data_IF_616860839798
#
_entry.id   IF_616860839798
#
_cell.length_a   1.000
_cell.length_b   1.000
_cell.length_c   1.000
_cell.angle_alpha   90.00
_cell.angle_beta   90.00
_cell.angle_gamma   90.00
#
_symmetry.space_group_name_H-M   'P 1'
#
loop_
_entity.id
_entity.type
_entity.pdbx_description
1 polymer ?
#
# COMPACT_ATOMS: atom_id res chain seq x y z
N UNK A 1 38.84 14.43 -17.09
CA UNK A 1 37.56 15.76 -17.26
C UNK A 1 36.43 15.33 -16.79
N UNK A 2 36.21 16.11 -15.36
CA UNK A 2 34.90 15.59 -15.38
C UNK A 2 33.50 16.24 -16.11
N UNK A 3 32.40 15.27 -16.61
CA UNK A 3 31.60 15.66 -17.41
C UNK A 3 30.58 16.89 -16.53
N UNK A 4 30.75 16.84 -15.44
CA UNK A 4 29.38 17.24 -14.41
C UNK A 4 30.22 18.87 -13.93
N UNK A 5 29.70 19.99 -14.50
CA UNK A 5 30.45 21.10 -14.31
C UNK A 5 30.01 21.78 -13.05
N UNK A 6 29.58 20.90 -11.78
CA UNK A 6 29.42 21.53 -11.02
C UNK A 6 28.31 20.75 -10.29
N UNK A 7 28.80 19.33 -9.56
CA UNK A 7 28.52 17.75 -9.16
C UNK A 7 27.75 17.89 -7.51
N UNK A 8 28.07 19.00 -7.12
CA UNK A 8 27.74 19.66 -5.59
C UNK A 8 26.26 19.99 -5.72
N UNK A 9 26.00 21.11 -6.76
CA UNK A 9 25.09 21.53 -6.29
C UNK A 9 23.64 20.88 -7.65
N UNK A 10 24.68 19.74 -8.38
CA UNK A 10 23.29 18.98 -9.28
C UNK A 10 23.08 18.08 -8.31
N UNK A 11 23.93 17.07 -6.97
CA UNK A 11 23.15 16.25 -6.18
C UNK A 11 22.44 17.01 -5.13
N UNK A 12 22.38 18.09 -4.90
CA UNK A 12 21.57 18.90 -3.65
C UNK A 12 20.66 19.60 -3.99
N UNK A 13 20.38 19.84 -5.96
CA UNK A 13 19.36 19.71 -6.61
C UNK A 13 18.32 18.95 -6.54
N UNK A 14 18.93 17.85 -7.04
CA UNK A 14 18.22 16.20 -7.68
C UNK A 14 17.44 16.18 -5.74
N UNK A 15 18.28 16.27 -4.74
CA UNK A 15 17.70 15.88 -3.64
C UNK A 15 16.85 16.56 -3.16
N UNK A 16 16.80 17.88 -3.24
CA UNK A 16 15.64 18.64 -3.08
C UNK A 16 14.09 18.73 -4.09
N UNK A 17 14.25 17.89 -4.94
CA UNK A 17 13.31 17.70 -6.06
C UNK A 17 12.64 16.43 -5.10
N UNK A 18 13.65 15.39 -5.26
CA UNK A 18 13.11 13.96 -4.48
C UNK A 18 12.27 14.24 -3.60
N UNK A 19 12.96 15.24 -2.21
CA UNK A 19 12.12 15.37 -1.17
C UNK A 19 10.94 15.73 -1.38
N UNK A 20 10.78 16.65 -2.11
CA UNK A 20 9.59 17.60 -2.86
C UNK A 20 8.64 16.25 -3.54
N UNK A 21 8.98 15.60 -4.27
CA UNK A 21 8.27 14.61 -4.87
C UNK A 21 7.75 13.47 -4.12
N UNK A 22 8.43 13.10 -2.89
CA UNK A 22 7.80 12.37 -1.86
C UNK A 22 7.03 13.17 -1.22
N UNK A 23 7.40 14.24 -1.09
CA UNK A 23 6.09 15.23 -0.06
C UNK A 23 4.55 15.86 -1.11
N UNK A 24 4.74 15.38 -1.94
CA UNK A 24 3.59 15.33 -2.95
C UNK A 24 2.96 13.76 -3.43
N UNK A 25 3.61 13.35 -3.16
CA UNK A 25 3.27 11.47 -3.27
C UNK A 25 2.56 11.14 -2.20
N UNK A 26 2.82 12.04 -0.81
CA UNK A 26 2.21 11.41 0.47
C UNK A 26 0.87 12.51 0.90
N UNK A 27 0.63 13.75 -0.13
CA UNK A 27 -0.27 14.42 -0.34
C UNK A 27 -1.09 13.70 -1.41
N UNK A 28 -0.59 12.88 -2.33
CA UNK A 28 -1.38 11.96 -3.36
C UNK A 28 -2.09 10.59 -2.09
N UNK A 29 -1.33 10.28 -1.59
CA UNK A 29 -1.64 8.90 -0.73
C UNK A 29 -3.02 9.46 0.26
N UNK A 30 -2.78 11.00 1.21
CA UNK A 30 -3.69 11.08 2.05
C UNK A 30 -5.76 11.25 0.89
N UNK A 31 -4.84 12.30 0.09
CA UNK A 31 -6.06 12.55 -0.72
C UNK A 31 -6.94 11.35 -1.63
N UNK A 32 -6.34 10.15 -1.61
CA UNK A 32 -6.63 8.46 -1.80
C UNK A 32 -7.40 8.23 -1.16
N UNK A 33 -6.78 8.44 0.34
CA UNK A 33 -7.43 7.21 1.04
C UNK A 33 -8.81 8.05 2.04
N UNK A 34 -8.99 9.36 1.91
CA UNK A 34 -9.79 10.52 2.43
C UNK A 34 -11.01 10.23 1.48
N UNK A 35 -10.72 10.05 0.01
CA UNK A 35 -11.58 9.38 -1.39
C UNK A 35 -12.25 8.59 -0.85
N UNK A 36 -11.71 7.00 -0.19
CA UNK A 36 -12.24 6.31 -0.12
C UNK A 36 -12.84 6.12 1.47
N UNK A 37 -12.79 6.55 1.94
CA UNK A 37 -13.24 7.12 3.39
C UNK A 37 -12.44 6.26 4.52
N UNK A 38 -11.26 5.96 4.22
CA UNK A 38 -10.37 5.33 5.10
C UNK A 38 -9.67 5.83 6.09
N UNK A 39 -9.45 7.60 6.03
CA UNK A 39 -9.12 8.29 7.39
C UNK A 39 -10.14 8.33 8.60
N UNK A 40 -11.23 8.47 8.05
CA UNK A 40 -12.49 8.23 9.03
C UNK A 40 -12.71 7.02 9.87
N UNK A 41 -11.81 5.91 9.46
CA UNK A 41 -12.16 4.16 9.96
C UNK A 41 -10.90 4.45 11.10
N UNK A 42 -11.51 3.73 12.36
CA UNK A 42 -10.69 3.34 13.86
C UNK A 42 -10.01 2.40 13.07
N UNK A 43 -10.13 1.39 12.54
CA UNK A 43 -9.21 0.59 12.38
C UNK A 43 -7.86 0.57 11.25
N UNK A 44 -7.88 1.72 10.64
CA UNK A 44 -6.58 2.03 10.08
C UNK A 44 -5.33 2.46 10.62
N UNK A 45 -4.25 2.56 10.42
CA UNK A 45 -3.53 2.80 11.34
C UNK A 45 -3.22 3.83 11.28
N UNK A 46 -2.98 5.53 11.62
CA UNK A 46 -3.02 6.77 11.55
C UNK A 46 -1.74 7.31 10.79
N UNK A 47 -0.55 6.29 10.87
CA UNK A 47 1.08 5.98 10.78
C UNK A 47 1.20 5.66 9.20
N UNK A 48 0.47 4.87 8.67
CA UNK A 48 0.63 4.72 7.49
C UNK A 48 1.75 5.33 6.11
N UNK A 49 1.95 6.18 6.64
CA UNK A 49 2.56 7.31 5.62
C UNK A 49 4.53 6.74 6.37
N UNK A 50 4.71 6.35 7.05
CA UNK A 50 5.91 5.90 7.91
C UNK A 50 6.06 4.40 6.75
N UNK A 51 5.17 3.55 6.31
CA UNK A 51 5.73 2.94 6.06
C UNK A 51 6.77 2.79 4.03
N UNK A 52 6.64 2.17 4.13
CA UNK A 52 7.69 2.27 2.43
C UNK A 52 7.15 1.72 1.43
N UNK A 53 6.41 0.56 1.71
CA UNK A 53 5.20 0.85 0.72
C UNK A 53 3.93 0.06 1.61
N UNK A 54 2.66 0.90 1.44
CA UNK A 54 1.42 0.65 1.47
C UNK A 54 0.77 -0.73 1.49
N UNK A 55 0.85 -1.77 2.32
CA UNK A 55 -0.49 -3.47 1.32
C UNK A 55 -1.86 -2.51 1.67
N UNK A 56 -2.82 -2.89 0.30
CA UNK A 56 -4.01 -2.15 0.35
C UNK A 56 -4.14 -3.89 0.28
N UNK A 57 -5.24 -4.45 1.11
CA UNK A 57 -6.17 -5.41 1.01
C UNK A 57 -7.63 -5.12 0.37
N UNK A 58 -8.03 -5.80 -0.71
CA UNK A 58 -9.22 -5.72 -1.07
C UNK A 58 -10.16 -6.33 -1.48
N UNK A 59 -10.65 -6.59 -0.85
CA UNK A 59 -12.69 -7.70 -0.68
C UNK A 59 -12.40 -8.50 -1.48
N UNK A 60 -12.49 -7.06 -3.39
CA UNK A 60 -13.17 -7.99 -4.45
C UNK A 60 -12.33 -7.71 -5.73
N UNK A 61 -12.82 -8.03 -6.99
CA UNK A 61 -11.88 -7.93 -7.88
C UNK A 61 -12.90 -6.28 -8.76
N UNK A 62 -14.20 -5.75 -8.55
CA UNK A 62 -14.81 -5.11 -8.55
C UNK A 62 -13.75 -3.94 -8.50
N UNK A 63 -13.81 -3.82 -6.73
CA UNK A 63 -13.15 -2.38 -6.41
C UNK A 63 -11.18 -2.52 -6.68
N UNK A 64 -11.06 -3.66 -7.13
CA UNK A 64 -9.46 -3.92 -7.51
C UNK A 64 -8.99 -3.02 -8.51
N UNK A 65 -10.23 -3.36 -9.20
CA UNK A 65 -10.44 -2.84 -10.67
C UNK A 65 -10.53 -1.76 -11.14
N UNK A 66 -11.77 -1.08 -10.37
CA UNK A 66 -11.89 0.74 -9.52
C UNK A 66 -10.39 1.21 -9.37
N UNK A 67 -9.87 0.85 -8.58
CA UNK A 67 -8.49 1.26 -7.96
C UNK A 67 -7.07 1.14 -8.28
N UNK A 68 -7.20 0.14 -9.17
CA UNK A 68 -5.92 -0.19 -9.61
C UNK A 68 -5.11 0.58 -10.23
N UNK A 69 -5.88 1.16 -11.13
CA UNK A 69 -5.41 2.56 -12.24
C UNK A 69 -4.79 3.74 -11.12
N UNK A 70 -4.99 3.87 -10.03
CA UNK A 70 -4.24 5.16 -9.08
C UNK A 70 -2.79 4.25 -8.77
N UNK A 71 -2.28 3.11 -8.63
CA UNK A 71 -1.34 2.70 -8.13
C UNK A 71 -0.07 3.18 -9.26
N UNK A 72 -0.20 3.53 -11.09
CA UNK A 72 0.06 3.93 -11.60
C UNK A 72 0.55 5.43 -11.50
N UNK A 73 -0.43 6.31 -10.58
CA UNK A 73 -0.27 8.15 -10.53
C UNK A 73 0.16 8.39 -9.05
N UNK A 74 0.36 6.81 -8.12
CA UNK A 74 0.14 7.37 -6.78
C UNK A 74 1.66 6.18 -6.56
N UNK A 75 3.26 6.41 -6.06
CA UNK A 75 3.71 5.25 -5.74
C UNK A 75 3.56 4.81 -4.10
N UNK A 76 4.32 3.72 -4.13
CA UNK A 76 4.14 3.11 -2.64
C UNK A 76 2.76 2.24 -2.35
N UNK A 77 2.07 2.56 -3.17
CA UNK A 77 0.93 1.28 -3.05
C UNK A 77 1.09 -0.05 -3.98
N UNK A 78 0.75 -1.16 -3.35
CA UNK A 78 0.46 -2.36 -3.44
C UNK A 78 -0.55 -2.68 -3.26
N UNK A 79 -1.52 -4.03 -4.41
CA UNK A 79 -2.71 -4.01 -3.99
C UNK A 79 -3.23 -5.54 -4.14
N UNK A 80 -3.59 -6.22 -3.12
CA UNK A 80 -3.78 -7.94 -2.91
C UNK A 80 -5.21 -7.82 -2.75
N UNK A 81 -6.08 -8.41 -3.62
CA UNK A 81 -7.18 -8.92 -3.59
C UNK A 81 -7.51 -10.26 -2.40
N UNK A 82 -8.21 -9.86 -1.48
CA UNK A 82 -8.61 -11.00 -0.41
C UNK A 82 -10.08 -11.04 -0.49
N UNK A 83 -10.57 -12.39 -1.21
CA UNK A 83 -11.97 -12.54 -1.28
C UNK A 83 -13.06 -13.06 0.19
N UNK A 84 -11.90 -13.19 1.08
CA UNK A 84 -12.81 -13.35 2.67
C UNK A 84 -12.47 -11.70 3.55
N UNK A 85 -11.78 -10.81 2.94
CA UNK A 85 -12.03 -9.18 3.49
C UNK A 85 -13.17 -8.93 3.42
N UNK A 86 -13.99 -8.53 4.48
CA UNK A 86 -15.50 -7.45 4.07
C UNK A 86 -15.06 -6.17 3.43
N UNK A 87 -13.98 -5.23 3.85
CA UNK A 87 -13.50 -4.32 3.68
C UNK A 87 -12.26 -4.04 3.19
N UNK A 88 -11.50 -2.82 2.86
CA UNK A 88 -10.27 -2.67 2.26
C UNK A 88 -9.57 -2.61 3.62
N UNK A 89 -8.49 -2.95 3.67
CA UNK A 89 -7.58 -2.93 5.28
C UNK A 89 -6.25 -2.48 4.68
N UNK A 90 -5.37 -1.83 5.49
CA UNK A 90 -4.25 -0.85 5.57
C UNK A 90 -3.15 -1.88 6.20
N UNK A 91 -2.39 -2.40 5.99
CA UNK A 91 -0.74 -2.92 6.31
C UNK A 91 0.57 -2.66 5.90
N UNK A 92 1.89 -2.46 6.82
CA UNK A 92 2.84 -2.66 6.29
C UNK A 92 3.21 -3.71 5.09
N UNK A 93 3.42 -3.38 4.12
CA UNK A 93 4.02 -4.30 2.54
C UNK A 93 5.11 -5.32 3.21
N UNK A 94 6.14 -5.01 3.86
CA UNK A 94 7.63 -4.90 4.52
C UNK A 94 6.97 -6.06 5.32
N UNK A 95 6.04 -5.91 6.40
CA UNK A 95 5.31 -7.15 7.39
C UNK A 95 4.95 -8.07 6.77
N UNK A 96 3.59 -8.16 5.66
CA UNK A 96 3.38 -8.93 5.20
C UNK A 96 4.51 -9.74 4.13
N UNK A 97 5.06 -9.24 3.41
CA UNK A 97 6.68 -9.81 3.00
C UNK A 97 7.26 -11.14 3.95
N UNK A 98 7.68 -10.44 5.19
CA UNK A 98 8.28 -11.01 6.06
C UNK A 98 7.48 -12.19 6.24
N UNK A 99 5.94 -12.34 6.43
CA UNK A 99 5.20 -13.16 7.40
C UNK A 99 5.21 -14.01 6.13
N UNK A 100 4.81 -13.92 5.07
CA UNK A 100 4.58 -14.42 3.94
C UNK A 100 5.63 -15.39 3.15
N UNK A 101 7.02 -14.53 3.03
CA UNK A 101 8.38 -15.71 2.35
C UNK A 101 8.53 -16.77 2.53
N UNK A 102 8.46 -17.16 3.75
CA UNK A 102 8.65 -19.16 3.75
C UNK A 102 7.10 -19.89 3.39
N UNK A 103 6.13 -18.83 3.72
CA UNK A 103 4.77 -20.07 3.39
C UNK A 103 4.75 -19.83 1.96
N UNK A 104 4.04 -21.17 1.74
CA UNK A 104 3.68 -21.83 0.05
C UNK A 104 2.11 -21.30 -0.02
N UNK A 105 1.99 -21.03 -1.46
CA UNK A 105 0.59 -20.38 -1.71
C UNK A 105 -0.77 -20.96 -0.89
N UNK A 106 -0.66 -22.15 -0.54
CA UNK A 106 -1.48 -22.46 -0.16
C UNK A 106 -1.79 -22.35 1.58
N UNK A 107 -0.70 -22.55 2.22
CA UNK A 107 -0.53 -21.53 3.38
C UNK A 107 -0.63 -20.29 3.33
N UNK A 108 -0.57 -19.45 2.54
CA UNK A 108 -1.16 -18.12 2.62
C UNK A 108 -2.52 -17.44 2.06
N UNK A 109 -3.35 -18.51 1.16
CA UNK A 109 -4.72 -18.57 1.10
C UNK A 109 -5.18 -18.60 2.64
N UNK A 110 -4.93 -19.99 3.34
CA UNK A 110 -5.19 -20.35 4.52
C UNK A 110 -5.56 -18.97 5.15
N UNK A 111 -3.94 -18.25 5.49
CA UNK A 111 -3.82 -17.69 6.50
C UNK A 111 -4.91 -16.46 5.96
N UNK A 112 -4.88 -16.09 4.54
CA UNK A 112 -5.76 -15.05 4.20
C UNK A 112 -7.31 -15.29 4.99
N UNK A 113 -7.92 -16.23 4.53
CA UNK A 113 -9.00 -16.34 5.92
C UNK A 113 -8.95 -15.93 7.27
N UNK A 114 -8.12 -15.57 8.15
CA UNK A 114 -8.44 -15.44 9.43
C UNK A 114 -7.71 -14.16 9.77
N UNK A 115 -7.06 -13.60 8.72
CA UNK A 115 -5.84 -12.52 8.94
C UNK A 115 -6.04 -12.15 7.54
N UNK A 116 -5.56 -10.13 8.09
CA UNK A 116 -4.95 -9.59 6.88
C UNK A 116 -6.75 -8.69 6.35
N UNK A 117 -7.61 -8.78 7.30
CA UNK A 117 -9.07 -8.66 6.85
C UNK A 117 -10.15 -10.03 6.68
N UNK A 118 -9.14 -10.86 6.58
CA UNK A 118 -10.43 -12.36 6.76
C UNK A 118 -10.77 -12.59 7.64
N UNK A 119 -12.57 -12.53 7.66
CA UNK A 119 -12.80 -12.71 8.89
C UNK A 119 -13.39 -14.48 7.99
N UNK A 120 -13.58 -15.46 8.89
CA UNK A 120 -13.71 -16.56 8.71
C UNK A 120 -15.65 -16.12 8.69
N UNK A 121 -15.50 -16.84 7.25
CA UNK A 121 -16.92 -16.80 6.68
C UNK A 121 -17.72 -18.59 7.54
N UNK A 122 -18.47 -18.27 8.52
CA UNK A 122 -18.66 -19.07 9.59
C UNK A 122 -19.68 -19.94 8.08
N UNK A 123 -19.35 -21.70 8.22
CA UNK A 123 -19.77 -22.48 7.00
C UNK A 123 -21.40 -22.34 7.61
N UNK A 124 -22.72 -21.21 7.24
CA UNK A 124 -23.66 -20.93 7.50
C UNK A 124 -24.16 -20.55 6.05
N UNK A 125 -24.09 -21.45 5.33
CA UNK A 125 -25.28 -21.15 3.97
C UNK A 125 -25.61 -22.86 3.05
#
# INVERSE_FOLDING_TARGET
>A
MSVIKDENTLHSTLKSIDEKINSLNDQKIVAFFESLGLTEREDIPKDFLKWETILIIVPNRHVSNEIKPYKYSISRLFFVTNPYAHEIHLFDFLEWKNITRSKTQFQIREMLKTSFGGVRKNSTE
#
